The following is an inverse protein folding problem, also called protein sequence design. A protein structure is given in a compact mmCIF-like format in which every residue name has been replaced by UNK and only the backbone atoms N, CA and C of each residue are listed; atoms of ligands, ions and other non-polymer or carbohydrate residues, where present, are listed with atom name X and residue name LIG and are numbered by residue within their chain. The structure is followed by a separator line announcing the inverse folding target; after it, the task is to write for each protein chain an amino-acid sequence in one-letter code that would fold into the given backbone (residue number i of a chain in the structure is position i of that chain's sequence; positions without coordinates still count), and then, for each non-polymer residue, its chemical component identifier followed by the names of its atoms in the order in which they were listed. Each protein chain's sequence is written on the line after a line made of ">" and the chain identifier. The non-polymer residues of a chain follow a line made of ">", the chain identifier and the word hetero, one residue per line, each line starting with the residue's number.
data_IF_286583910202
#
_entry.id   IF_286583910202
#
_cell.length_a   1.000
_cell.length_b   1.000
_cell.length_c   1.000
_cell.angle_alpha   90.00
_cell.angle_beta   90.00
_cell.angle_gamma   90.00
#
_symmetry.space_group_name_H-M   'P 1'
#
loop_
_entity.id
_entity.type
_entity.pdbx_description
1 polymer ?
#
# COMPACT_ATOMS: atom_id res chain seq x y z
N UNK A 1 19.09 32.59 21.56
CA UNK A 1 18.31 32.13 20.19
C UNK A 1 19.41 33.95 19.21
N UNK A 2 20.22 33.41 18.52
CA UNK A 2 20.90 35.43 17.79
C UNK A 2 20.07 35.06 16.27
N UNK A 3 19.41 36.35 16.77
CA UNK A 3 18.55 36.97 15.09
C UNK A 3 19.78 37.21 14.37
N UNK A 4 20.25 36.67 13.74
CA UNK A 4 21.28 37.20 12.58
C UNK A 4 20.64 38.36 11.68
N UNK A 5 20.67 39.23 11.99
CA UNK A 5 20.42 40.87 11.06
C UNK A 5 20.83 40.83 9.63
N UNK A 6 20.15 40.14 8.54
CA UNK A 6 20.51 40.09 7.45
C UNK A 6 20.82 41.47 6.50
N UNK A 7 21.57 43.03 6.33
CA UNK A 7 21.70 43.83 6.24
C UNK A 7 21.49 44.43 4.67
N UNK A 8 21.32 43.23 3.87
CA UNK A 8 21.28 43.56 2.25
C UNK A 8 19.94 42.04 1.74
N UNK A 9 19.41 43.04 0.90
CA UNK A 9 18.04 42.11 0.15
C UNK A 9 19.18 41.21 -0.44
N UNK A 10 20.60 41.30 -0.82
CA UNK A 10 20.93 40.29 -1.23
C UNK A 10 21.50 39.27 -0.36
N UNK A 11 21.70 39.12 0.87
CA UNK A 11 22.37 38.21 2.36
C UNK A 11 20.50 37.52 2.18
N UNK A 12 19.26 38.36 2.54
CA UNK A 12 18.22 37.96 2.36
C UNK A 12 17.58 36.80 1.71
N UNK A 13 17.69 36.96 0.46
CA UNK A 13 17.93 36.36 -1.16
C UNK A 13 19.04 34.93 -0.70
N UNK A 14 19.87 34.99 -0.54
CA UNK A 14 20.49 34.22 -0.58
C UNK A 14 20.69 33.28 0.91
N UNK A 15 20.17 33.60 1.67
CA UNK A 15 19.48 33.12 2.98
C UNK A 15 18.09 32.14 2.18
N UNK A 16 17.05 32.91 1.52
CA UNK A 16 16.11 32.12 1.11
C UNK A 16 15.75 31.23 -0.09
N UNK A 17 17.30 31.36 -0.84
CA UNK A 17 17.64 30.37 -1.84
C UNK A 17 18.15 29.01 -0.74
N UNK A 18 19.24 28.99 0.16
CA UNK A 18 19.98 28.34 0.81
C UNK A 18 18.59 27.36 1.37
N UNK A 19 17.39 28.02 2.15
CA UNK A 19 16.25 27.40 2.47
C UNK A 19 15.37 26.60 1.42
N UNK A 20 15.36 26.99 0.78
CA UNK A 20 14.31 26.56 -0.38
C UNK A 20 15.62 25.58 -1.08
N UNK A 21 16.27 25.46 -1.48
CA UNK A 21 17.36 24.31 -1.88
C UNK A 21 17.23 23.19 -0.20
N UNK A 22 17.64 23.71 0.50
CA UNK A 22 17.42 22.69 1.56
C UNK A 22 16.00 21.67 1.37
N UNK A 23 14.95 22.86 1.33
CA UNK A 23 13.51 21.86 1.54
C UNK A 23 13.50 21.14 0.14
N UNK A 24 13.74 21.52 -0.83
CA UNK A 24 13.76 20.44 -1.21
C UNK A 24 14.49 19.08 -1.30
N UNK A 25 16.02 19.15 -0.87
CA UNK A 25 16.62 18.21 -0.64
C UNK A 25 15.51 17.33 0.50
N UNK A 26 14.64 17.93 1.66
CA UNK A 26 14.35 17.01 2.52
C UNK A 26 13.15 16.37 1.74
N UNK A 27 12.49 17.03 0.45
CA UNK A 27 11.10 16.04 -0.30
C UNK A 27 12.07 15.24 -0.95
N UNK A 28 12.71 15.28 -1.51
CA UNK A 28 13.37 14.03 -2.27
C UNK A 28 13.99 13.10 -1.66
N UNK A 29 14.38 13.21 -0.13
CA UNK A 29 15.17 12.27 0.48
C UNK A 29 13.39 11.53 1.42
N UNK A 30 12.46 12.44 1.59
CA UNK A 30 11.04 12.01 2.23
C UNK A 30 10.49 11.02 0.88
N UNK A 31 10.29 11.28 -0.24
CA UNK A 31 9.95 10.70 -1.17
C UNK A 31 10.40 9.35 -1.77
N UNK A 32 12.08 9.43 -1.26
CA UNK A 32 13.31 8.37 -1.52
C UNK A 32 12.16 6.82 -0.45
N UNK A 33 12.34 7.41 0.82
CA UNK A 33 11.86 6.25 2.05
C UNK A 33 10.66 5.89 1.70
N UNK A 34 9.61 6.75 1.62
CA UNK A 34 8.49 6.39 1.01
C UNK A 34 8.35 5.67 -0.22
N UNK A 35 8.85 5.85 -1.11
CA UNK A 35 9.10 4.60 -2.29
C UNK A 35 9.10 3.40 -1.92
N UNK A 36 10.27 3.46 -0.59
CA UNK A 36 11.29 1.96 -0.04
C UNK A 36 10.01 1.38 0.63
N UNK A 37 9.57 2.12 1.48
CA UNK A 37 8.34 1.43 2.69
C UNK A 37 6.99 0.84 1.35
N UNK A 38 7.18 1.53 0.20
CA UNK A 38 5.95 1.13 -0.73
C UNK A 38 6.22 -0.28 -0.84
N UNK A 39 8.08 -0.10 -1.79
CA UNK A 39 8.48 -1.52 -2.27
C UNK A 39 8.59 -2.40 -1.39
N UNK A 40 8.44 -2.21 0.20
CA UNK A 40 9.07 -3.30 1.08
C UNK A 40 7.51 -4.00 1.87
N UNK A 41 6.57 -2.74 1.65
CA UNK A 41 5.38 -3.29 2.36
C UNK A 41 4.52 -4.57 1.54
N UNK A 42 4.27 -5.81 2.17
CA UNK A 42 3.90 -6.74 2.71
C UNK A 42 2.22 -7.33 3.43
N UNK A 43 1.50 -7.84 2.64
CA UNK A 43 -0.13 -7.86 3.57
C UNK A 43 0.40 -9.19 4.61
N UNK A 44 -0.09 -8.96 5.63
CA UNK A 44 -0.01 -9.81 6.43
C UNK A 44 -0.56 -11.01 6.61
N UNK A 45 -0.43 -12.12 7.05
CA UNK A 45 -1.32 -13.45 6.96
C UNK A 45 -2.85 -13.10 7.79
N UNK A 46 -3.14 -12.35 8.43
CA UNK A 46 -4.43 -12.17 9.29
C UNK A 46 -4.97 -10.51 8.87
N UNK A 47 -3.72 -9.65 8.28
CA UNK A 47 -4.46 -8.26 7.40
C UNK A 47 -6.03 -8.68 6.77
N UNK A 48 -6.75 -7.66 6.78
CA UNK A 48 -8.04 -7.34 5.54
C UNK A 48 -7.26 -6.91 4.31
N UNK A 49 -8.00 -6.86 3.40
CA UNK A 49 -7.77 -6.42 1.94
C UNK A 49 -8.52 -5.19 2.28
N UNK A 50 -8.94 -4.72 3.09
CA UNK A 50 -9.17 -3.15 3.37
C UNK A 50 -8.38 -1.91 3.97
N UNK A 51 -7.89 -2.96 5.29
CA UNK A 51 -6.33 -2.79 6.22
C UNK A 51 -5.30 -2.07 5.43
N UNK A 52 -5.00 -3.50 4.31
CA UNK A 52 -4.20 -3.46 3.48
C UNK A 52 -3.78 -2.49 2.75
N UNK A 53 -5.30 -2.35 1.60
CA UNK A 53 -5.25 -1.28 0.73
C UNK A 53 -4.87 0.24 0.97
N UNK A 54 -5.67 0.06 2.51
CA UNK A 54 -5.78 1.69 3.09
C UNK A 54 -4.12 1.95 3.35
N UNK A 55 -3.37 1.17 3.54
CA UNK A 55 -2.00 1.37 3.85
C UNK A 55 -1.23 2.06 2.44
N UNK A 56 -1.64 0.88 1.45
CA UNK A 56 -0.75 1.55 0.67
C UNK A 56 -1.49 2.84 -0.56
N UNK A 57 -2.74 3.27 0.09
CA UNK A 57 -3.57 4.33 -0.37
C UNK A 57 -2.66 5.22 0.33
N UNK A 58 -2.52 5.38 1.60
CA UNK A 58 -1.73 6.61 2.35
C UNK A 58 -0.32 6.55 1.97
N UNK A 59 0.37 5.60 2.12
CA UNK A 59 1.51 5.99 1.05
C UNK A 59 1.92 6.86 -0.23
N UNK A 60 0.92 6.45 -1.08
CA UNK A 60 0.69 6.88 -2.27
C UNK A 60 0.37 8.08 -2.15
N UNK A 61 -0.55 8.40 -1.52
CA UNK A 61 -1.30 9.95 -1.12
C UNK A 61 -0.04 10.76 -0.43
N UNK A 62 0.70 10.40 0.11
CA UNK A 62 1.59 11.34 1.06
C UNK A 62 2.98 11.41 -0.54
N UNK A 63 3.54 10.24 -0.81
CA UNK A 63 4.33 10.54 -2.33
C UNK A 63 3.61 11.68 -3.18
N UNK A 64 2.28 11.67 -3.63
CA UNK A 64 1.69 12.86 -4.19
C UNK A 64 1.53 13.84 -3.79
N UNK A 65 1.27 14.20 -2.50
CA UNK A 65 1.37 15.39 -1.69
C UNK A 65 2.71 15.80 -1.57
N UNK A 66 3.68 15.12 -2.04
CA UNK A 66 5.25 15.47 -2.06
C UNK A 66 5.54 16.11 -3.54
N UNK A 67 4.84 15.82 -4.55
CA UNK A 67 4.69 16.08 -6.15
C UNK A 67 5.29 15.28 -7.03
N UNK A 68 4.70 14.04 -6.21
CA UNK A 68 5.51 12.66 -7.13
C UNK A 68 3.78 12.11 -7.82
N UNK A 69 4.34 12.04 -9.14
CA UNK A 69 3.20 11.44 -10.09
C UNK A 69 3.85 9.83 -9.47
N UNK A 70 3.09 9.34 -9.29
CA UNK A 70 2.12 7.69 -8.85
C UNK A 70 1.21 6.82 -10.08
N UNK A 71 1.60 6.55 -10.95
CA UNK A 71 0.56 5.66 -11.81
C UNK A 71 -0.18 4.95 -11.01
N UNK A 72 -1.34 4.80 -11.72
CA UNK A 72 -2.19 3.81 -10.61
C UNK A 72 -2.33 2.02 -11.12
N UNK A 73 -1.41 2.06 -12.67
CA UNK A 73 -0.98 0.67 -12.83
C UNK A 73 0.32 0.19 -11.61
N UNK A 74 1.39 1.44 -11.42
CA UNK A 74 2.31 0.75 -10.95
C UNK A 74 1.69 0.62 -9.67
N UNK A 75 0.66 0.90 -8.86
CA UNK A 75 -0.23 0.69 -7.62
C UNK A 75 -0.84 -0.48 -7.73
N UNK A 76 -1.50 -0.96 -9.07
CA UNK A 76 -2.06 -2.46 -9.10
C UNK A 76 -1.53 -3.45 -8.86
N UNK A 77 -0.13 -3.23 -9.69
CA UNK A 77 0.75 -4.45 -9.98
C UNK A 77 1.31 -4.17 -8.65
N UNK A 78 2.36 -3.42 -7.95
CA UNK A 78 2.23 -3.47 -6.35
C UNK A 78 1.42 -4.22 -5.42
N UNK A 79 0.00 -3.53 -5.51
CA UNK A 79 -0.96 -4.32 -4.59
C UNK A 79 -1.06 -5.72 -4.74
N UNK A 80 -1.02 -6.35 -6.01
CA UNK A 80 -1.10 -7.64 -6.25
C UNK A 80 0.17 -8.88 -6.16
N UNK A 81 1.02 -7.90 -6.51
CA UNK A 81 2.32 -8.42 -5.70
C UNK A 81 2.88 -8.51 -4.35
N UNK A 82 2.05 -7.84 -3.47
CA UNK A 82 1.99 -7.97 -2.19
C UNK A 82 1.19 -8.30 -1.03
N UNK A 83 0.14 -8.70 -1.92
CA UNK A 83 -0.74 -9.49 -1.08
C UNK A 83 -0.46 -10.94 -0.63
N UNK A 84 -0.84 -11.47 0.56
CA UNK A 84 -0.69 -12.82 1.08
C UNK A 84 -0.96 -13.75 0.09
N UNK A 85 -0.36 -15.00 0.03
CA UNK A 85 -0.22 -16.08 -0.67
C UNK A 85 -2.16 -16.50 -0.62
N UNK A 86 -2.74 -16.14 0.69
CA UNK A 86 -3.66 -16.84 0.53
C UNK A 86 -4.87 -16.64 -0.55
N UNK A 87 -4.53 -15.58 -1.29
CA UNK A 87 -4.68 -14.85 -2.47
C UNK A 87 -4.22 -15.15 -3.90
N UNK A 88 -3.33 -16.41 -3.91
CA UNK A 88 -2.76 -16.26 -5.24
C UNK A 88 -3.57 -16.68 -6.03
N UNK A 89 -4.44 -17.77 -5.75
CA UNK A 89 -5.78 -18.31 -6.93
C UNK A 89 -6.35 -16.91 -7.71
N UNK A 90 -6.88 -15.56 -6.95
CA UNK A 90 -7.67 -14.71 -7.44
C UNK A 90 -6.71 -13.23 -8.56
N UNK A 91 -5.44 -13.56 -8.06
CA UNK A 91 -4.14 -12.88 -8.68
C UNK A 91 -3.60 -13.56 -10.02
N UNK A 92 -3.56 -15.32 -10.04
CA UNK A 92 -3.50 -15.77 -11.03
C UNK A 92 -4.31 -15.81 -11.85
N UNK A 93 -5.68 -15.59 -11.46
CA UNK A 93 -7.18 -15.23 -12.56
C UNK A 93 -6.81 -14.04 -12.97
N UNK A 94 -6.28 -12.78 -12.17
CA UNK A 94 -6.72 -11.49 -12.82
C UNK A 94 -5.16 -11.29 -13.72
N UNK A 95 -4.20 -12.01 -13.44
CA UNK A 95 -3.09 -11.83 -14.28
C UNK A 95 -3.13 -12.55 -15.36
N UNK A 96 -4.15 -13.61 -15.68
CA UNK A 96 -4.22 -14.97 -16.64
C UNK A 96 -4.86 -13.73 -17.53
N UNK A 97 -6.03 -13.43 -17.55
CA UNK A 97 -7.35 -12.52 -18.06
C UNK A 97 -6.96 -11.85 -18.28
N UNK A 98 -5.70 -11.21 -18.10
CA UNK A 98 -5.61 -9.36 -18.99
C UNK A 98 -6.12 -8.70 -18.42
N UNK A 99 -6.64 -8.57 -17.17
CA UNK A 99 -8.03 -8.00 -16.18
C UNK A 99 -6.73 -6.62 -15.89
N UNK A 100 -5.46 -7.07 -15.32
CA UNK A 100 -4.66 -5.60 -15.18
C UNK A 100 -4.68 -4.55 -15.81
N UNK A 101 -4.44 -4.78 -17.07
CA UNK A 101 -4.79 -3.65 -18.06
C UNK A 101 -6.03 -3.18 -18.18
N UNK A 102 -7.28 -3.57 -17.74
CA UNK A 102 -8.49 -3.17 -17.94
C UNK A 102 -9.44 -3.11 -16.54
N UNK A 103 -8.85 -3.29 -15.32
CA UNK A 103 -9.87 -3.06 -14.55
C UNK A 103 -9.13 -1.71 -13.88
N UNK A 104 -9.78 -0.91 -13.24
CA UNK A 104 -9.79 -0.20 -11.99
C UNK A 104 -8.82 -0.85 -10.37
N UNK A 105 -8.48 0.22 -10.07
CA UNK A 105 -7.99 -0.41 -9.06
C UNK A 105 -8.88 -0.17 -8.10
N UNK A 106 -9.63 0.19 -7.96
CA UNK A 106 -11.25 -0.26 -6.90
C UNK A 106 -11.56 -1.88 -7.56
N UNK A 107 -12.13 -1.50 -8.42
CA UNK A 107 -12.23 -3.30 -9.05
C UNK A 107 -11.75 -4.00 -8.52
N UNK A 108 -10.30 -3.91 -8.76
CA UNK A 108 -9.58 -4.84 -8.34
C UNK A 108 -9.25 -5.34 -6.95
N UNK A 109 -9.74 -4.34 -6.45
CA UNK A 109 -9.63 -4.42 -4.48
C UNK A 109 -11.30 -4.93 -4.07
N UNK A 110 -12.12 -4.53 -5.00
CA UNK A 110 -13.56 -5.81 -4.68
C UNK A 110 -13.12 -7.00 -5.12
N UNK A 111 -12.14 -7.00 -5.90
CA UNK A 111 -12.37 -8.64 -6.44
C UNK A 111 -11.35 -9.33 -5.01
N UNK A 112 -10.72 -8.69 -4.21
CA UNK A 112 -9.89 -9.65 -3.61
C UNK A 112 -10.71 -9.39 -2.18
N UNK A 113 -11.32 -8.29 -2.47
CA UNK A 113 -12.58 -8.65 -1.19
C UNK A 113 -13.03 -9.29 -0.96
N UNK A 114 -14.28 -9.98 -2.24
CA UNK A 114 -15.35 -10.77 -2.30
C UNK A 114 -14.35 -12.32 -2.36
N UNK A 115 -13.19 -12.20 -2.72
CA UNK A 115 -12.33 -13.60 -2.71
C UNK A 115 -12.32 -13.67 -0.73
N UNK A 116 -12.30 -12.70 0.18
CA UNK A 116 -11.25 -12.89 1.36
C UNK A 116 -12.99 -13.28 2.63
N UNK A 117 -13.78 -12.97 1.53
CA UNK A 117 -15.25 -13.22 2.11
C UNK A 117 -15.36 -14.92 1.84
N UNK A 118 -15.24 -15.23 0.84
CA UNK A 118 -15.13 -16.44 0.40
C UNK A 118 -14.26 -17.74 1.32
N UNK A 119 -13.14 -17.39 1.38
CA UNK A 119 -12.14 -17.68 2.25
C UNK A 119 -12.60 -18.03 3.63
N UNK A 120 -13.15 -16.63 4.24
CA UNK A 120 -13.80 -16.41 5.75
C UNK A 120 -15.14 -17.72 5.60
N UNK A 121 -15.78 -17.96 4.58
CA UNK A 121 -16.87 -18.91 4.95
C UNK A 121 -15.95 -20.29 4.78
N UNK A 122 -14.84 -20.72 3.81
CA UNK A 122 -14.27 -22.00 3.88
C UNK A 122 -13.66 -22.19 4.87
N UNK A 123 -13.25 -21.28 5.77
CA UNK A 123 -12.27 -21.55 7.29
C UNK A 123 -13.59 -22.00 7.84
N UNK A 124 -14.50 -21.16 8.24
CA UNK A 124 -15.86 -21.73 8.83
C UNK A 124 -16.20 -23.21 9.07
N UNK A 125 -16.44 -23.30 7.48
CA UNK A 125 -17.37 -24.57 7.25
C UNK A 125 -15.83 -26.20 8.03
N UNK A 126 -14.57 -25.80 7.44
CA UNK A 126 -13.71 -27.00 7.75
C UNK A 126 -13.57 -26.76 9.38
N UNK A 127 -13.77 -25.36 9.89
CA UNK A 127 -13.81 -25.43 11.80
C UNK A 127 -14.89 -26.55 11.92
N UNK A 128 -16.52 -26.32 11.59
CA UNK A 128 -17.41 -26.83 12.03
C UNK A 128 -17.15 -28.38 12.08
N UNK A 129 -16.69 -28.66 10.79
CA UNK A 129 -16.60 -30.25 10.35
C UNK A 129 -15.11 -30.67 11.03
N UNK A 130 -14.46 -29.88 11.74
CA UNK A 130 -13.41 -30.73 12.44
C UNK A 130 -13.59 -30.69 14.35
N UNK A 131 -14.52 -29.94 14.42
CA UNK A 131 -15.21 -29.66 15.83
C UNK A 131 -16.58 -31.51 15.89
N UNK A 132 -17.24 -31.29 14.88
CA UNK A 132 -18.03 -32.66 14.93
C UNK A 132 -17.30 -34.29 15.19
N UNK A 133 -16.19 -34.00 13.88
CA UNK A 133 -15.44 -35.30 14.11
C UNK A 133 -14.88 -35.51 15.09
N UNK A 134 -14.15 -34.28 16.18
CA UNK A 134 -13.38 -34.56 17.42
C UNK A 134 -15.25 -34.86 18.51
N UNK A 135 -15.81 -34.54 18.48
CA UNK A 135 -17.10 -35.14 19.10
C UNK A 135 -17.77 -36.18 18.72
N UNK A 136 -17.61 -37.04 17.89
CA UNK A 136 -17.88 -38.31 17.67
C UNK A 136 -16.61 -39.38 17.96
N UNK A 137 -15.40 -38.92 17.81
CA UNK A 137 -14.21 -39.78 18.30
C UNK A 137 -13.76 -39.94 19.87
N UNK A 138 -15.05 -39.91 20.89
CA UNK A 138 -14.98 -39.22 22.13
C UNK A 138 -15.84 -40.39 22.81
N UNK A 139 -16.89 -41.22 21.91
CA UNK A 139 -17.60 -42.10 22.63
C UNK A 139 -17.65 -43.22 22.23
#
# INVERSE_FOLDING_TARGET
>A
MQVVSKDTAAEVWTALRSMHVGANRMKVVKVQTLRWQLENLCMGEEESVDDFSSKITLLVGEMQALGEKVEEKYVIKKLLRAVSDKFINIVTTIEFFGSMNTMTKEEIIGSLKAYEEKLKLRRARTNEQLLLARGQGLS
#
